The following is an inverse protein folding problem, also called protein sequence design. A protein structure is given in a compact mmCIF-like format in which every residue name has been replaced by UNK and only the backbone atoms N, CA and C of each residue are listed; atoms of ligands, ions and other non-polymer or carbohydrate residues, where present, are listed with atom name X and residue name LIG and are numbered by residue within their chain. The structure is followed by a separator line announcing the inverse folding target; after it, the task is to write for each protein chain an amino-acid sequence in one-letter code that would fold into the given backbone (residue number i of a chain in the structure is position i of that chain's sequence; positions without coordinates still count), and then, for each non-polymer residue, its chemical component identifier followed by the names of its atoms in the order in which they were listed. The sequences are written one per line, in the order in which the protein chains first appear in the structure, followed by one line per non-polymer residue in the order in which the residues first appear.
data_IF_329467674385
#
_entry.id   IF_329467674385
#
_cell.length_a   1.000
_cell.length_b   1.000
_cell.length_c   1.000
_cell.angle_alpha   90.00
_cell.angle_beta   90.00
_cell.angle_gamma   90.00
#
_symmetry.space_group_name_H-M   'P 1'
#
loop_
_entity.id
_entity.type
_entity.pdbx_description
1 polymer ?
#
# COMPACT_ATOMS: atom_id res chain seq x y z
N UNK A 1 -2.36 3.07 2.69
CA UNK A 1 -3.64 2.44 3.48
C UNK A 1 -4.75 2.35 2.72
N UNK A 2 -5.26 2.05 3.43
CA UNK A 2 -7.25 1.84 2.23
C UNK A 2 -8.08 2.66 2.80
N UNK A 3 -8.50 3.02 1.89
CA UNK A 3 -9.36 4.16 1.76
C UNK A 3 -11.06 3.54 0.84
N UNK A 4 -12.09 3.37 1.84
CA UNK A 4 -13.19 3.33 1.11
C UNK A 4 -14.41 4.06 1.06
N UNK A 5 -14.69 4.49 0.61
CA UNK A 5 -16.12 5.47 0.56
C UNK A 5 -17.37 5.29 0.05
N UNK A 6 -18.23 5.15 0.61
CA UNK A 6 -19.82 4.83 0.18
C UNK A 6 -19.71 5.25 -1.37
N UNK A 7 -20.35 4.50 -2.56
CA UNK A 7 -20.74 5.12 -3.48
C UNK A 7 -19.61 5.60 -4.45
N UNK A 8 -18.50 5.34 -4.03
CA UNK A 8 -17.24 5.79 -4.77
C UNK A 8 -16.07 4.88 -4.70
N UNK A 9 -15.86 4.45 -3.81
CA UNK A 9 -14.75 3.58 -3.66
C UNK A 9 -14.74 2.08 -2.59
N UNK A 10 -15.83 1.34 -3.50
CA UNK A 10 -16.75 0.16 -2.66
C UNK A 10 -15.47 -0.82 -2.65
N UNK A 11 -15.21 -1.55 -1.33
CA UNK A 11 -14.54 -2.59 -1.79
C UNK A 11 -15.17 -4.01 -2.02
N UNK A 12 -15.24 -4.68 -3.11
CA UNK A 12 -16.04 -5.89 -3.68
C UNK A 12 -15.23 -6.77 -4.17
N UNK A 13 -16.05 -7.85 -3.77
CA UNK A 13 -14.93 -9.61 -3.89
C UNK A 13 -16.74 -10.10 -3.95
N UNK A 14 -15.85 -11.56 -4.53
CA UNK A 14 -16.14 -12.86 -5.44
C UNK A 14 -16.43 -13.94 -3.96
N UNK A 15 -17.78 -14.58 -3.47
CA UNK A 15 -17.45 -15.63 -2.92
C UNK A 15 -17.34 -16.58 -3.85
N UNK A 16 -15.66 -17.16 -4.00
CA UNK A 16 -15.49 -18.14 -5.05
C UNK A 16 -15.27 -19.51 -4.05
N UNK A 17 -15.75 -20.08 -2.77
CA UNK A 17 -16.47 -21.12 -2.22
C UNK A 17 -17.20 -21.69 -2.67
N UNK A 18 -17.80 -22.94 -2.07
CA UNK A 18 -18.53 -23.83 -2.33
C UNK A 18 -19.78 -23.38 -1.65
N UNK A 19 -19.64 -22.65 -0.68
CA UNK A 19 -20.79 -22.71 0.53
C UNK A 19 -20.78 -21.31 0.50
N UNK A 20 -22.09 -20.77 0.83
CA UNK A 20 -22.16 -19.29 1.27
C UNK A 20 -22.10 -19.03 2.51
N UNK A 21 -21.47 -17.61 2.31
CA UNK A 21 -20.47 -17.15 3.51
C UNK A 21 -21.61 -15.86 4.10
N UNK A 22 -21.52 -15.62 5.56
CA UNK A 22 -21.99 -14.47 6.29
C UNK A 22 -21.09 -13.60 6.19
N UNK A 23 -21.36 -12.45 5.92
CA UNK A 23 -20.47 -11.28 6.99
C UNK A 23 -21.17 -10.39 8.07
N UNK A 24 -20.56 -10.45 9.08
CA UNK A 24 -20.93 -9.46 10.05
C UNK A 24 -20.24 -8.12 10.57
N UNK A 25 -20.85 -6.97 10.36
CA UNK A 25 -20.10 -6.06 11.09
C UNK A 25 -20.46 -5.16 12.17
N UNK A 26 -19.51 -5.33 13.02
CA UNK A 26 -19.68 -4.39 14.24
C UNK A 26 -19.13 -3.11 14.20
N UNK A 27 -19.28 -1.56 14.93
CA UNK A 27 -18.34 -0.73 15.16
C UNK A 27 -18.56 -0.03 16.99
N UNK A 28 -18.11 -0.67 17.34
CA UNK A 28 -17.90 -0.13 18.78
C UNK A 28 -16.48 0.75 19.12
N UNK A 29 -16.34 1.79 20.35
CA UNK A 29 -15.18 2.42 20.87
C UNK A 29 -14.38 2.91 19.35
N UNK A 30 -14.89 3.71 18.08
CA UNK A 30 -14.41 3.74 17.21
C UNK A 30 -13.97 2.76 16.17
N UNK A 31 -13.82 1.55 16.30
CA UNK A 31 -13.31 0.68 15.93
C UNK A 31 -14.38 0.01 14.93
N UNK A 32 -14.25 -0.27 13.66
CA UNK A 32 -15.07 -1.08 12.81
C UNK A 32 -14.15 -2.47 12.88
N UNK A 33 -15.18 -3.78 13.08
CA UNK A 33 -15.06 -4.94 13.18
C UNK A 33 -15.67 -5.47 11.91
N UNK A 34 -15.29 -6.19 10.83
CA UNK A 34 -15.74 -7.47 9.98
C UNK A 34 -15.06 -8.56 10.26
N UNK A 35 -16.05 -9.41 10.16
CA UNK A 35 -16.59 -10.70 9.89
C UNK A 35 -16.42 -11.54 8.87
N UNK A 36 -15.99 -12.54 8.10
CA UNK A 36 -16.53 -13.43 7.21
C UNK A 36 -16.49 -14.85 7.68
N UNK A 37 -18.26 -15.49 8.21
CA UNK A 37 -18.13 -16.88 8.59
C UNK A 37 -18.67 -17.43 7.42
N UNK A 38 -18.15 -18.71 7.00
CA UNK A 38 -18.24 -19.53 6.12
C UNK A 38 -18.25 -21.44 6.65
N UNK A 39 -18.87 -22.14 5.99
CA UNK A 39 -18.73 -23.51 6.23
C UNK A 39 -17.28 -23.97 6.12
N UNK A 40 -16.66 -24.68 6.87
CA UNK A 40 -15.21 -25.46 6.71
C UNK A 40 -14.91 -26.62 5.22
N UNK A 41 -14.44 -26.34 4.54
CA UNK A 41 -14.42 -27.30 3.69
C UNK A 41 -13.45 -28.58 3.86
N UNK A 42 -13.30 -29.59 2.89
CA UNK A 42 -12.81 -30.89 2.82
C UNK A 42 -11.06 -30.60 2.86
N UNK A 43 -11.12 -29.42 2.00
CA UNK A 43 -9.64 -29.24 2.20
C UNK A 43 -9.54 -27.59 2.07
N UNK A 44 -8.62 -26.90 2.82
CA UNK A 44 -8.21 -25.84 3.42
C UNK A 44 -6.59 -25.23 3.25
N UNK A 45 -7.28 -23.70 2.28
CA UNK A 45 -5.75 -23.35 2.32
C UNK A 45 -5.25 -22.47 3.33
N UNK A 46 -4.25 -22.51 3.45
CA UNK A 46 -3.82 -20.76 4.17
C UNK A 46 -3.35 -19.72 3.00
N UNK A 47 -4.01 -18.69 2.97
CA UNK A 47 -3.77 -17.91 1.83
C UNK A 47 -3.17 -16.63 2.56
N UNK A 48 -2.26 -16.40 2.17
CA UNK A 48 -1.24 -15.10 2.69
C UNK A 48 -0.88 -14.01 1.92
N UNK A 49 -0.51 -12.59 1.52
CA UNK A 49 -0.66 -11.74 0.65
C UNK A 49 0.85 -11.31 1.34
N UNK A 50 1.91 -11.69 0.16
CA UNK A 50 3.28 -11.28 0.53
C UNK A 50 3.47 -10.41 -0.62
N UNK A 51 4.35 -9.18 0.27
CA UNK A 51 4.94 -7.88 -0.51
C UNK A 51 6.37 -8.30 -1.19
N UNK A 52 6.55 -8.02 -1.98
CA UNK A 52 8.43 -7.98 -2.11
C UNK A 52 8.45 -6.31 -2.94
N UNK A 53 9.54 -5.46 -2.30
CA UNK A 53 10.13 -4.52 -2.62
C UNK A 53 11.36 -4.81 -3.92
N UNK A 54 10.91 -4.41 -5.36
CA UNK A 54 12.16 -5.19 -6.20
C UNK A 54 12.74 -3.60 -6.70
N UNK A 55 12.18 -2.55 -6.49
CA UNK A 55 13.18 -1.52 -6.83
C UNK A 55 13.28 -0.44 -6.14
N UNK A 56 14.04 0.63 -6.17
CA UNK A 56 14.34 2.03 -5.25
C UNK A 56 13.91 2.90 -5.78
N UNK A 57 13.34 3.87 -6.24
CA UNK A 57 13.30 5.40 -7.29
C UNK A 57 14.14 6.14 -6.19
N UNK A 58 14.93 6.78 -7.00
CA UNK A 58 15.67 7.69 -5.80
C UNK A 58 14.93 9.17 -6.29
N UNK A 59 15.00 10.11 -5.48
CA UNK A 59 14.26 11.01 -5.50
C UNK A 59 15.49 12.27 -6.11
N UNK A 60 14.81 13.27 -6.70
CA UNK A 60 15.68 14.17 -7.01
C UNK A 60 15.74 15.37 -6.44
N UNK A 61 16.86 16.31 -6.58
CA UNK A 61 16.52 17.98 -5.69
C UNK A 61 16.38 19.07 -6.79
N UNK A 62 15.40 19.75 -6.41
CA UNK A 62 14.78 20.56 -7.36
C UNK A 62 15.43 22.41 -6.55
N UNK A 63 16.18 22.88 -6.95
CA UNK A 63 17.00 23.93 -6.42
C UNK A 63 16.14 25.35 -6.93
N UNK A 64 15.77 26.00 -5.95
CA UNK A 64 15.02 27.05 -6.45
C UNK A 64 15.50 28.65 -5.91
N UNK A 65 15.67 29.99 -6.43
CA UNK A 65 16.25 31.04 -5.98
C UNK A 65 15.25 31.83 -5.33
N UNK A 66 15.74 32.01 -4.24
CA UNK A 66 14.96 32.94 -3.25
C UNK A 66 15.70 34.44 -2.84
N UNK A 67 15.18 35.32 -3.40
CA UNK A 67 15.40 36.67 -2.85
C UNK A 67 15.17 36.79 -1.42
N UNK A 68 14.75 36.45 -0.43
CA UNK A 68 14.38 36.61 0.96
C UNK A 68 15.42 35.74 2.17
N UNK A 69 16.20 35.18 1.40
CA UNK A 69 17.70 34.84 2.08
C UNK A 69 18.40 35.07 1.00
N UNK A 70 19.69 35.19 2.14
CA UNK A 70 20.98 35.24 2.18
C UNK A 70 21.87 34.53 0.89
N UNK A 71 22.65 35.54 0.11
CA UNK A 71 23.18 34.93 -0.73
C UNK A 71 24.30 33.77 -0.24
N UNK A 72 24.07 32.54 -0.69
CA UNK A 72 24.85 31.00 -0.20
C UNK A 72 24.23 30.66 0.76
N UNK A 73 22.65 30.98 1.26
CA UNK A 73 21.81 30.23 2.50
C UNK A 73 21.56 29.49 1.69
N UNK A 74 20.98 28.25 2.36
CA UNK A 74 19.97 26.99 2.11
C UNK A 74 18.87 26.65 3.00
N UNK A 75 18.08 26.72 2.38
CA UNK A 75 16.74 26.06 2.94
C UNK A 75 16.11 24.92 2.17
N UNK A 76 15.79 23.87 2.83
CA UNK A 76 15.22 22.90 2.67
C UNK A 76 13.47 23.10 2.98
N UNK A 77 12.90 23.03 2.17
CA UNK A 77 11.50 23.59 2.52
C UNK A 77 10.54 22.31 1.72
N UNK A 78 10.87 20.88 0.96
CA UNK A 78 10.44 20.15 0.83
C UNK A 78 11.31 19.26 0.80
N UNK A 79 11.32 18.31 2.44
CA UNK A 79 12.42 16.60 2.34
C UNK A 79 12.12 15.82 1.05
N UNK A 80 13.14 15.12 0.32
CA UNK A 80 12.43 14.40 -0.71
C UNK A 80 12.67 12.80 0.32
N UNK A 81 11.71 12.38 -0.82
CA UNK A 81 11.23 10.71 -0.21
C UNK A 81 11.71 9.64 -1.55
N UNK A 82 12.24 8.74 -1.19
CA UNK A 82 12.94 7.88 -2.70
C UNK A 82 11.22 7.18 -2.56
N UNK A 83 11.11 6.72 -3.93
CA UNK A 83 10.22 6.18 -4.19
C UNK A 83 10.09 4.80 -4.63
N UNK A 84 9.47 3.82 -4.87
CA UNK A 84 9.55 2.02 -4.68
C UNK A 84 8.71 1.27 -5.83
N UNK A 85 9.25 0.67 -6.17
CA UNK A 85 8.35 -0.64 -7.00
C UNK A 85 8.29 -2.29 -6.12
N UNK A 86 6.70 -2.43 -6.02
CA UNK A 86 6.47 -3.74 -5.13
C UNK A 86 6.20 -4.37 -5.86
N UNK A 87 5.85 -5.68 -5.79
CA UNK A 87 5.12 -6.74 -6.18
C UNK A 87 3.93 -7.30 -4.88
N UNK A 88 3.39 -7.37 -5.25
CA UNK A 88 2.27 -8.41 -4.82
C UNK A 88 1.92 -9.67 -4.94
N UNK A 89 2.06 -10.54 -3.61
CA UNK A 89 1.58 -12.31 -4.74
C UNK A 89 1.00 -12.76 -3.50
N UNK A 90 -0.17 -13.64 -3.90
CA UNK A 90 -1.00 -14.68 -3.43
C UNK A 90 0.18 -15.74 -3.04
N UNK A 91 0.05 -16.37 -1.80
CA UNK A 91 0.85 -17.54 -1.78
C UNK A 91 -0.06 -18.43 -0.69
N UNK A 92 -0.43 -19.35 -1.30
CA UNK A 92 -1.41 -20.42 -0.81
C UNK A 92 -0.51 -22.08 -0.35
N UNK A 93 -0.92 -22.52 1.11
CA UNK A 93 -0.09 -23.39 1.47
C UNK A 93 -1.45 -23.99 1.86
N UNK A 94 -1.09 -25.77 1.56
CA UNK A 94 -1.74 -26.76 2.17
C UNK A 94 -0.77 -27.62 3.42
N UNK A 95 -0.66 -27.69 4.38
CA UNK A 95 -0.25 -28.15 5.47
C UNK A 95 1.39 -27.99 5.77
N UNK A 96 1.74 -26.48 5.29
CA UNK A 96 2.68 -25.77 5.92
C UNK A 96 3.29 -25.49 4.51
N UNK A 97 2.95 -26.36 2.95
CA UNK A 97 3.73 -26.45 1.96
C UNK A 97 3.41 -25.71 0.75
N UNK A 98 3.67 -24.85 0.72
CA UNK A 98 3.53 -23.87 -0.70
C UNK A 98 3.24 -24.56 -2.04
N UNK A 99 1.97 -24.58 -2.21
CA UNK A 99 1.19 -25.50 -3.36
C UNK A 99 0.93 -24.11 -4.77
N UNK A 100 1.08 -22.87 -4.39
CA UNK A 100 0.70 -22.15 -5.06
C UNK A 100 1.28 -20.82 -4.94
N UNK A 101 2.06 -19.82 -5.87
CA UNK A 101 1.99 -18.44 -5.90
C UNK A 101 1.81 -17.57 -6.89
N UNK A 102 0.64 -16.86 -6.91
CA UNK A 102 0.54 -15.71 -8.15
C UNK A 102 0.39 -14.32 -7.95
N UNK A 103 1.20 -13.70 -9.21
CA UNK A 103 1.45 -12.39 -9.19
C UNK A 103 0.05 -11.59 -8.79
N UNK A 104 -0.36 -10.50 -7.96
CA UNK A 104 -2.00 -10.17 -8.17
C UNK A 104 -1.33 -8.42 -8.55
N UNK A 105 -0.23 -7.95 -8.15
CA UNK A 105 -0.50 -6.64 -8.65
C UNK A 105 1.38 -6.25 -8.66
N UNK A 106 1.74 -5.21 -9.62
CA UNK A 106 2.83 -4.23 -9.75
C UNK A 106 2.63 -2.87 -9.68
N UNK A 107 2.91 -2.52 -8.11
CA UNK A 107 2.65 -1.23 -7.91
C UNK A 107 4.06 -0.17 -7.50
N UNK A 108 3.67 1.00 -8.44
CA UNK A 108 4.91 1.96 -8.21
C UNK A 108 4.53 2.94 -7.72
N UNK A 109 5.28 3.15 -6.28
CA UNK A 109 5.24 3.80 -5.38
C UNK A 109 5.98 5.77 -5.49
N UNK A 110 5.59 6.49 -6.32
CA UNK A 110 6.85 7.75 -7.04
C UNK A 110 7.33 8.66 -5.72
N UNK A 111 8.60 8.72 -6.21
CA UNK A 111 9.50 9.52 -5.38
C UNK A 111 9.04 11.11 -5.26
N UNK A 112 9.18 11.70 -4.01
CA UNK A 112 8.66 12.70 -3.66
C UNK A 112 10.16 13.35 -3.97
N UNK A 113 10.10 14.70 -4.54
CA UNK A 113 11.21 15.65 -4.80
C UNK A 113 11.66 16.30 -3.82
N UNK A 114 12.65 16.47 -3.35
CA UNK A 114 13.12 17.54 -2.44
C UNK A 114 13.27 18.71 -3.12
N UNK A 115 13.07 19.93 -2.47
CA UNK A 115 12.98 21.15 -2.78
C UNK A 115 13.98 22.32 -2.30
N UNK A 116 15.01 22.85 -2.40
CA UNK A 116 15.84 23.38 -1.74
C UNK A 116 15.79 24.82 -2.16
N UNK A 117 15.41 26.18 -1.42
CA UNK A 117 15.77 27.21 -1.44
C UNK A 117 17.00 27.64 -1.46
N UNK A 118 17.51 28.52 -2.35
CA UNK A 118 19.30 28.79 -2.31
C UNK A 118 18.75 30.64 -2.29
N UNK A 119 19.50 31.19 -1.14
CA UNK A 119 19.27 32.50 -1.26
C UNK A 119 20.53 33.35 -2.68
N UNK A 120 19.93 34.25 -2.86
CA UNK A 120 20.18 35.44 -3.84
C UNK A 120 20.38 36.74 -3.54
N UNK A 121 19.94 37.41 -2.14
CA UNK A 121 19.95 38.44 -1.69
C UNK A 121 21.52 38.94 -1.54
#
# INVERSE_FOLDING_TARGET
DATVVWGSQDFKFVNSRKYPIRIVATVEGGNATIQIWGIKEDVEYDISIETQKVATIAYTTQYVQDASLPAGQQKIVQAGNNGRKVEAYKVMKLNGKVVSTTLLSKDTYNAMQRIVHVGTK
#
